data_IF_876027922628
#
_entry.id   IF_876027922628
#
_cell.length_a   1.000
_cell.length_b   1.000
_cell.length_c   1.000
_cell.angle_alpha   90.00
_cell.angle_beta   90.00
_cell.angle_gamma   90.00
#
_symmetry.space_group_name_H-M   'P 1'
#
loop_
_entity.id
_entity.type
_entity.pdbx_description
1 polymer ?
#
# COMPACT_ATOMS: atom_id res chain seq x y z
N UNK A 1 7.24 -5.22 3.53
CA UNK A 1 5.66 -4.73 3.21
C UNK A 1 4.44 -5.07 3.49
N UNK A 2 4.14 -6.23 2.35
CA UNK A 2 2.45 -6.97 2.44
C UNK A 2 2.50 -7.42 3.94
N UNK A 3 3.52 -8.05 4.82
CA UNK A 3 2.53 -8.66 5.98
C UNK A 3 2.16 -7.53 6.83
N UNK A 4 3.23 -5.98 6.80
CA UNK A 4 2.54 -4.52 7.95
C UNK A 4 1.61 -4.26 7.59
N UNK A 5 1.00 -4.26 6.21
CA UNK A 5 -0.08 -3.69 5.98
C UNK A 5 -1.47 -4.05 5.90
N UNK A 6 -1.20 -5.92 5.61
CA UNK A 6 -2.32 -6.51 5.97
C UNK A 6 -2.67 -6.83 7.81
N UNK A 7 -1.25 -6.86 8.64
CA UNK A 7 -1.63 -6.79 9.90
C UNK A 7 -2.34 -5.66 10.30
N UNK A 8 -1.60 -4.43 9.54
CA UNK A 8 -1.97 -3.09 10.54
C UNK A 8 -3.70 -2.77 9.72
N UNK A 9 -4.39 -3.40 8.20
CA UNK A 9 -5.17 -3.15 8.11
C UNK A 9 -6.57 -4.10 8.93
N UNK A 10 -6.19 -5.34 9.33
CA UNK A 10 -6.93 -6.17 10.40
C UNK A 10 -6.88 -5.40 11.84
N UNK A 11 -5.82 -5.30 12.24
CA UNK A 11 -6.28 -4.53 13.62
C UNK A 11 -7.36 -3.21 13.46
N UNK A 12 -6.65 -2.25 12.19
CA UNK A 12 -7.97 -1.26 12.41
C UNK A 12 -8.96 -1.66 12.46
N UNK A 13 -9.43 -2.75 10.96
CA UNK A 13 -11.16 -3.04 10.72
C UNK A 13 -11.47 -3.42 12.39
N UNK A 14 -10.25 -4.51 12.88
CA UNK A 14 -10.69 -4.93 14.55
C UNK A 14 -11.52 -4.11 15.72
N UNK A 15 -10.19 -2.72 15.41
CA UNK A 15 -10.68 -1.50 16.25
C UNK A 15 -12.31 -0.73 16.20
N UNK A 16 -12.26 -0.85 14.76
CA UNK A 16 -13.59 -0.01 14.49
C UNK A 16 -14.63 -1.04 14.77
N UNK A 17 -14.98 -2.05 14.37
CA UNK A 17 -16.13 -3.23 14.43
C UNK A 17 -16.28 -3.79 16.03
N UNK A 18 -15.30 -3.82 16.34
CA UNK A 18 -15.10 -5.35 17.25
C UNK A 18 -15.76 -6.41 16.68
N UNK A 19 -15.67 -7.02 15.52
CA UNK A 19 -16.75 -8.18 15.24
C UNK A 19 -15.65 -9.29 14.82
N UNK A 20 -16.00 -10.51 14.96
CA UNK A 20 -15.22 -11.47 14.51
C UNK A 20 -14.82 -11.18 13.25
N UNK A 21 -15.94 -11.01 12.40
CA UNK A 21 -15.83 -11.02 11.20
C UNK A 21 -14.58 -9.57 10.37
N UNK A 22 -14.08 -9.06 11.55
CA UNK A 22 -12.68 -8.12 10.61
C UNK A 22 -11.59 -8.89 10.88
N UNK A 23 -11.64 -10.16 11.32
CA UNK A 23 -10.42 -11.13 10.61
C UNK A 23 -10.69 -11.50 8.89
N UNK A 24 -11.92 -11.49 7.84
CA UNK A 24 -11.90 -11.18 7.25
C UNK A 24 -10.85 -10.37 6.03
N UNK A 25 -10.41 -9.09 7.04
CA UNK A 25 -9.64 -8.53 6.59
C UNK A 25 -8.90 -9.07 5.97
N UNK A 26 -7.74 -9.46 6.50
CA UNK A 26 -6.31 -10.30 6.09
C UNK A 26 -6.31 -11.18 5.05
N UNK A 27 -7.31 -12.14 4.85
CA UNK A 27 -7.13 -12.71 3.52
C UNK A 27 -7.74 -11.83 2.21
N UNK A 28 -8.38 -10.97 2.37
CA UNK A 28 -9.23 -10.18 1.80
C UNK A 28 -7.94 -8.95 0.87
N UNK A 29 -7.13 -8.42 2.02
CA UNK A 29 -6.18 -7.59 2.04
C UNK A 29 -5.39 -8.35 0.99
N UNK A 30 -4.51 -9.57 1.52
CA UNK A 30 -3.30 -10.20 1.11
C UNK A 30 -3.63 -10.78 -0.45
N UNK A 31 -5.18 -10.93 -0.76
CA UNK A 31 -5.72 -11.44 -2.11
C UNK A 31 -5.68 -10.26 -3.35
N UNK A 32 -5.71 -8.60 -2.77
CA UNK A 32 -6.09 -7.89 -2.94
C UNK A 32 -4.30 -7.59 -3.31
N UNK A 33 -3.26 -7.10 -2.74
CA UNK A 33 -2.26 -6.93 -2.42
C UNK A 33 -1.48 -8.29 -3.75
N UNK A 34 -1.55 -9.51 -3.37
CA UNK A 34 -1.08 -10.30 -3.76
C UNK A 34 -1.26 -10.06 -5.88
N UNK A 35 -2.49 -9.57 -6.22
CA UNK A 35 -3.02 -9.58 -7.42
C UNK A 35 -2.36 -8.64 -7.96
N UNK A 36 -2.44 -7.35 -7.22
CA UNK A 36 -1.47 -6.25 -7.68
C UNK A 36 -0.16 -7.07 -7.99
N UNK A 37 0.61 -7.21 -7.25
CA UNK A 37 2.08 -7.56 -6.71
C UNK A 37 2.40 -8.66 -8.11
N UNK A 38 1.27 -9.14 -8.57
CA UNK A 38 1.12 -10.42 -10.00
C UNK A 38 1.03 -9.72 -11.05
N UNK A 39 0.63 -8.65 -10.80
CA UNK A 39 0.65 -7.92 -12.21
C UNK A 39 1.79 -6.85 -12.48
N UNK A 40 2.50 -5.90 -11.32
CA UNK A 40 3.77 -5.66 -11.12
C UNK A 40 4.47 -5.41 -9.81
N UNK A 41 5.16 -6.79 -9.67
CA UNK A 41 6.14 -6.70 -8.45
C UNK A 41 6.57 -5.42 -7.54
N UNK A 42 6.91 -4.62 -8.25
CA UNK A 42 7.37 -3.14 -7.73
C UNK A 42 6.40 -2.69 -7.03
N UNK A 43 4.65 -2.39 -7.01
CA UNK A 43 3.68 -1.73 -6.83
C UNK A 43 3.76 -1.52 -5.25
N UNK A 44 4.52 -2.38 -4.30
CA UNK A 44 4.76 -1.99 -3.06
C UNK A 44 5.72 -0.82 -2.69
N UNK A 45 6.87 -0.97 -3.63
CA UNK A 45 8.19 0.12 -3.76
C UNK A 45 7.45 1.16 -3.91
N UNK A 46 6.42 1.55 -5.20
CA UNK A 46 6.24 2.42 -5.33
C UNK A 46 5.14 2.94 -4.65
N UNK A 47 4.21 2.49 -3.45
CA UNK A 47 3.16 2.83 -2.82
C UNK A 47 4.00 3.45 -1.58
N UNK A 48 5.50 2.95 -1.23
CA UNK A 48 6.37 2.98 -0.26
C UNK A 48 7.01 4.47 -0.56
N UNK A 49 7.18 4.67 -1.86
CA UNK A 49 7.83 5.90 -1.47
C UNK A 49 6.67 7.01 -2.08
N UNK A 50 6.29 6.59 -2.65
CA UNK A 50 5.22 7.79 -2.44
C UNK A 50 4.21 8.33 -1.51
N UNK A 51 4.20 7.14 -0.67
CA UNK A 51 3.70 7.78 0.99
C UNK A 51 4.29 8.98 1.72
N UNK A 52 6.06 8.43 1.63
CA UNK A 52 7.06 9.15 2.21
C UNK A 52 6.32 10.70 2.13
N UNK A 53 6.66 11.37 3.17
CA UNK A 53 6.52 12.73 3.15
C UNK A 53 7.94 13.56 2.47
N UNK A 54 8.97 12.78 1.69
CA UNK A 54 9.95 13.01 0.76
C UNK A 54 9.02 14.02 -0.08
N UNK A 55 9.83 15.75 -0.30
CA UNK A 55 9.09 16.49 -1.05
C UNK A 55 9.56 15.79 -3.05
N UNK A 56 8.45 16.32 -3.76
CA UNK A 56 9.11 15.96 -4.83
C UNK A 56 9.04 16.81 -5.81
N UNK A 57 9.77 16.34 -6.96
CA UNK A 57 10.32 17.21 -7.74
C UNK A 57 9.69 17.48 -9.03
N UNK A 58 9.09 18.36 -9.22
CA UNK A 58 8.05 18.66 -10.46
C UNK A 58 8.44 18.85 -11.91
N UNK A 59 8.92 17.15 -12.11
CA UNK A 59 9.57 17.18 -13.44
C UNK A 59 8.09 16.04 -14.34
N UNK A 60 7.15 15.74 -13.91
CA UNK A 60 6.02 14.97 -14.69
C UNK A 60 5.93 15.95 -16.43
N UNK A 61 6.07 17.26 -16.26
CA UNK A 61 6.05 17.41 -17.92
C UNK A 61 7.19 16.91 -18.97
N UNK A 62 7.88 16.02 -18.61
CA UNK A 62 9.08 15.61 -19.19
C UNK A 62 9.09 14.53 -19.13
N UNK A 63 8.58 13.64 -18.00
CA UNK A 63 8.76 12.17 -17.94
C UNK A 63 7.63 11.85 -17.52
N UNK A 64 6.42 12.27 -17.38
CA UNK A 64 5.13 11.56 -17.28
C UNK A 64 4.65 11.53 -16.00
N UNK A 65 5.86 11.39 -14.79
CA UNK A 65 5.31 11.82 -13.34
C UNK A 65 6.92 12.46 -12.64
N UNK A 66 6.40 12.73 -11.27
CA UNK A 66 7.32 13.29 -10.65
C UNK A 66 8.20 12.67 -10.14
N UNK A 67 9.46 13.02 -9.78
CA UNK A 67 10.63 11.85 -9.17
C UNK A 67 10.33 12.36 -7.95
N UNK A 68 10.68 11.24 -7.05
CA UNK A 68 11.11 11.79 -5.38
C UNK A 68 12.52 11.57 -5.40
N UNK A 69 12.89 12.83 -4.50
CA UNK A 69 14.10 13.10 -4.31
C UNK A 69 14.62 11.63 -3.69
N UNK A 70 16.05 11.49 -3.38
CA UNK A 70 16.56 10.54 -2.21
C UNK A 70 16.14 11.26 -1.05
#
# INVERSE_FOLDING_TARGET
MAVVIVIGLTIIAWLITNELWALMTAPCAYAALFTLCSFDARVLDVLQVSTRLTPRTPNKAFWGANSYGP
#
